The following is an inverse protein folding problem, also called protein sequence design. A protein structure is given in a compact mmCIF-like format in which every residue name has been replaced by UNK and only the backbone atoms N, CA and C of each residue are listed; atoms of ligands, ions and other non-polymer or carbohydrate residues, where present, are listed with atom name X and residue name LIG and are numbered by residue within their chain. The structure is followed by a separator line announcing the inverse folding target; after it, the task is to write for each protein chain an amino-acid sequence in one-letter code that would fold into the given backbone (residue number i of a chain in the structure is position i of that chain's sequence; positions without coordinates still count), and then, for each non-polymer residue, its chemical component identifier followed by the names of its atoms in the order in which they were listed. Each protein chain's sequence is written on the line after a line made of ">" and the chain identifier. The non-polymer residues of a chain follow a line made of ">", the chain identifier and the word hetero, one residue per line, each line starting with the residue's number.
data_IF_521517857715
#
_entry.id   IF_521517857715
#
_cell.length_a   1.000
_cell.length_b   1.000
_cell.length_c   1.000
_cell.angle_alpha   90.00
_cell.angle_beta   90.00
_cell.angle_gamma   90.00
#
_symmetry.space_group_name_H-M   'P 1'
#
loop_
_entity.id
_entity.type
_entity.pdbx_description
1 polymer ?
#
# COMPACT_ATOMS: atom_id res chain seq x y z
N UNK A 1 -38.13 19.74 24.26
CA UNK A 1 -37.87 20.77 24.82
C UNK A 1 -36.94 20.06 25.81
N UNK A 2 -35.58 20.25 25.53
CA UNK A 2 -34.30 19.51 26.09
C UNK A 2 -34.58 18.57 26.16
N UNK A 3 -32.92 17.31 26.16
CA UNK A 3 -31.66 17.74 26.46
C UNK A 3 -30.94 17.18 25.51
N UNK A 4 -30.54 17.40 23.93
CA UNK A 4 -29.01 16.99 23.12
C UNK A 4 -27.46 17.07 24.15
N UNK A 5 -27.31 15.94 24.66
CA UNK A 5 -25.90 15.87 25.50
C UNK A 5 -25.36 15.44 23.92
N UNK A 6 -24.85 16.13 23.17
CA UNK A 6 -23.61 15.94 22.22
C UNK A 6 -22.67 15.56 23.28
N UNK A 7 -21.44 14.89 23.73
CA UNK A 7 -20.50 14.55 23.67
C UNK A 7 -19.46 14.06 22.94
N UNK A 8 -18.78 15.74 22.39
CA UNK A 8 -17.39 15.35 21.64
C UNK A 8 -16.38 15.21 22.37
N UNK A 9 -16.25 13.75 22.34
CA UNK A 9 -14.89 13.26 22.83
C UNK A 9 -14.08 13.26 21.87
N UNK A 10 -12.95 14.59 22.16
CA UNK A 10 -12.25 15.39 21.28
C UNK A 10 -10.82 14.43 21.91
N UNK A 11 -10.69 12.92 21.37
CA UNK A 11 -9.24 12.25 21.53
C UNK A 11 -8.42 13.11 21.25
N UNK A 12 -7.54 13.71 21.99
CA UNK A 12 -5.96 13.76 22.60
C UNK A 12 -4.92 12.86 22.47
N UNK A 13 -4.36 12.51 21.54
CA UNK A 13 -3.24 11.72 20.92
C UNK A 13 -1.91 12.34 22.19
N UNK A 14 -2.04 11.87 23.31
CA UNK A 14 -0.61 11.85 24.14
C UNK A 14 0.46 10.85 23.75
N UNK A 15 1.55 11.88 23.11
CA UNK A 15 2.50 11.43 22.77
C UNK A 15 3.86 10.87 23.93
N UNK A 16 4.02 9.29 23.39
CA UNK A 16 5.47 8.80 24.08
C UNK A 16 6.27 9.12 23.16
N UNK A 17 7.99 9.71 23.72
CA UNK A 17 8.56 9.78 23.48
C UNK A 17 9.82 8.79 23.63
N UNK A 18 10.20 7.92 23.16
CA UNK A 18 11.39 6.76 23.72
C UNK A 18 12.76 7.75 22.95
N UNK A 19 13.46 8.61 23.68
CA UNK A 19 14.51 9.14 23.01
C UNK A 19 15.99 7.82 23.51
N UNK A 20 16.24 7.45 22.99
CA UNK A 20 17.44 6.40 22.79
C UNK A 20 18.57 7.20 21.66
N UNK A 21 19.59 8.08 22.75
CA UNK A 21 20.70 8.37 21.92
C UNK A 21 21.74 7.02 21.72
N UNK A 22 21.89 6.61 20.54
CA UNK A 22 22.95 6.17 19.73
C UNK A 22 23.54 6.32 18.79
N UNK A 23 24.12 7.79 18.67
CA UNK A 23 25.17 8.02 17.43
C UNK A 23 26.03 7.06 16.73
N UNK A 24 25.31 6.09 15.89
CA UNK A 24 25.83 5.78 15.05
C UNK A 24 24.60 5.54 13.73
N UNK A 25 24.59 5.67 12.62
CA UNK A 25 23.28 6.02 11.89
C UNK A 25 22.64 5.07 11.57
N UNK A 26 21.75 4.65 12.51
CA UNK A 26 20.56 3.73 12.18
C UNK A 26 19.66 4.80 11.38
N UNK A 27 19.39 3.68 10.27
CA UNK A 27 18.39 4.29 8.84
C UNK A 27 16.93 4.14 9.67
N UNK A 28 16.40 5.81 9.94
CA UNK A 28 14.96 6.02 10.43
C UNK A 28 14.18 6.27 9.46
N UNK A 29 12.97 5.04 8.91
CA UNK A 29 12.13 5.47 8.17
C UNK A 29 10.51 6.40 8.75
N UNK A 30 9.90 7.18 8.39
CA UNK A 30 8.92 7.68 8.77
C UNK A 30 7.69 7.90 8.09
N UNK A 31 6.34 6.61 8.15
CA UNK A 31 5.37 6.93 7.60
C UNK A 31 3.99 7.56 8.26
N UNK A 32 3.10 8.05 7.80
CA UNK A 32 2.46 9.18 7.36
C UNK A 32 0.78 8.78 7.19
N UNK A 33 1.09 7.91 6.19
CA UNK A 33 -0.35 7.16 6.13
C UNK A 33 -0.03 5.46 6.07
N UNK A 34 -1.54 5.00 6.66
CA UNK A 34 -1.45 3.57 6.44
C UNK A 34 -3.10 3.41 5.50
N UNK A 35 -2.83 2.20 4.76
CA UNK A 35 -3.55 1.52 4.23
C UNK A 35 -4.34 0.02 4.22
N UNK A 36 -5.63 -0.62 4.43
CA UNK A 36 -5.67 -2.29 4.48
C UNK A 36 -6.07 -2.09 3.27
N UNK A 37 -5.96 -2.95 2.10
CA UNK A 37 -6.67 -3.49 1.12
C UNK A 37 -6.97 -5.12 1.30
N UNK A 38 -7.50 -5.43 0.60
CA UNK A 38 -8.31 -6.95 0.72
C UNK A 38 -8.28 -7.44 -0.66
N UNK A 39 -7.43 -8.71 -1.07
CA UNK A 39 -7.58 -9.60 -2.50
C UNK A 39 -8.23 -10.47 -2.10
N UNK A 40 -9.61 -10.01 -2.87
CA UNK A 40 -10.86 -11.68 -2.75
C UNK A 40 -10.61 -12.25 -4.59
N UNK A 41 -10.57 -13.55 -4.09
CA UNK A 41 -10.33 -14.34 -5.44
C UNK A 41 -11.81 -15.49 -5.72
N UNK A 42 -12.63 -14.83 -6.46
CA UNK A 42 -14.03 -15.82 -6.17
C UNK A 42 -13.59 -17.36 -6.29
N UNK A 43 -12.55 -18.05 -7.23
CA UNK A 43 -12.06 -19.05 -7.30
C UNK A 43 -11.37 -19.83 -5.96
N UNK A 44 -10.83 -19.52 -5.63
CA UNK A 44 -9.59 -19.14 -4.43
C UNK A 44 -10.38 -18.67 -2.65
N UNK A 45 -10.40 -19.94 -2.23
CA UNK A 45 -10.80 -20.20 -0.63
C UNK A 45 -9.11 -19.61 0.03
N UNK A 46 -9.28 -18.34 0.01
CA UNK A 46 -8.53 -17.51 0.68
C UNK A 46 -8.18 -16.00 0.69
N UNK A 47 -8.42 -15.27 1.77
CA UNK A 47 -8.56 -13.55 1.66
C UNK A 47 -7.04 -13.47 2.02
N UNK A 48 -6.34 -12.83 0.83
CA UNK A 48 -5.06 -11.77 1.20
C UNK A 48 -5.33 -10.57 1.50
N UNK A 49 -4.90 -10.31 2.81
CA UNK A 49 -4.68 -8.90 2.59
C UNK A 49 -3.43 -8.25 3.22
N UNK A 50 -3.13 -6.67 2.48
CA UNK A 50 -1.73 -6.11 2.90
C UNK A 50 -2.34 -4.95 3.59
N UNK A 51 -2.06 -4.79 4.58
CA UNK A 51 -1.75 -3.36 5.61
C UNK A 51 -0.51 -2.84 5.13
N UNK A 52 -0.54 -1.57 4.21
CA UNK A 52 0.54 -1.03 3.91
C UNK A 52 0.86 0.61 4.00
N UNK A 53 2.19 0.89 5.00
CA UNK A 53 2.71 2.07 5.63
C UNK A 53 3.65 2.48 4.31
N UNK A 54 2.72 4.01 4.27
CA UNK A 54 3.47 4.83 3.23
C UNK A 54 3.97 6.60 3.88
N UNK A 55 5.62 6.70 3.38
CA UNK A 55 5.47 8.53 3.53
C UNK A 55 4.67 8.81 2.46
N UNK A 56 3.87 9.58 2.39
CA UNK A 56 2.92 9.89 1.28
C UNK A 56 3.63 11.48 0.56
N UNK A 57 5.00 11.44 0.84
CA UNK A 57 5.35 12.88 0.07
C UNK A 57 6.89 11.75 -0.11
N UNK A 58 6.88 10.68 -0.42
CA UNK A 58 8.52 9.51 -0.65
C UNK A 58 7.72 8.43 -0.90
N UNK A 59 7.66 8.28 -2.34
CA UNK A 59 6.67 6.75 -2.31
C UNK A 59 8.55 5.41 -2.56
N UNK A 60 9.58 6.12 -2.39
CA UNK A 60 10.69 5.62 -2.53
C UNK A 60 10.79 4.25 -1.61
N UNK A 61 10.13 3.94 -0.11
CA UNK A 61 9.82 3.29 0.93
C UNK A 61 8.55 2.57 1.07
N UNK A 62 8.36 1.76 1.87
CA UNK A 62 7.29 1.64 2.12
C UNK A 62 7.24 0.06 3.22
N UNK A 63 6.40 0.36 3.87
CA UNK A 63 6.38 -0.87 4.70
C UNK A 63 5.34 -1.46 5.04
N UNK A 64 5.38 -2.75 4.22
CA UNK A 64 3.94 -3.92 3.67
C UNK A 64 3.76 -5.05 4.64
N UNK A 65 2.78 -4.88 5.90
CA UNK A 65 2.62 -6.35 6.06
C UNK A 65 1.45 -6.81 5.27
N UNK A 66 1.71 -8.68 4.81
CA UNK A 66 0.86 -9.39 4.33
C UNK A 66 0.27 -10.19 5.08
N UNK A 67 -0.80 -10.82 5.08
CA UNK A 67 -1.54 -11.59 5.73
C UNK A 67 -2.09 -12.32 4.60
N UNK A 68 -1.90 -14.00 4.91
CA UNK A 68 -2.36 -14.88 4.64
C UNK A 68 -2.69 -15.90 5.44
N UNK A 69 -3.69 -17.06 5.11
CA UNK A 69 -4.43 -17.91 5.90
C UNK A 69 -3.14 -18.01 7.09
N UNK A 70 -1.79 -18.86 6.94
CA UNK A 70 -1.18 -19.23 7.51
C UNK A 70 0.41 -18.85 8.05
N UNK A 71 0.24 -17.21 7.03
CA UNK A 71 1.82 -16.52 7.49
C UNK A 71 1.22 -14.70 7.42
N UNK A 72 1.73 -14.52 8.39
CA UNK A 72 1.99 -13.22 8.78
C UNK A 72 3.68 -12.47 8.85
N UNK A 73 3.58 -11.52 7.93
CA UNK A 73 5.26 -10.89 8.11
C UNK A 73 5.09 -9.48 7.32
N UNK A 74 6.30 -8.80 7.74
CA UNK A 74 5.92 -7.42 7.09
C UNK A 74 7.41 -7.74 6.52
N UNK A 75 7.54 -6.35 5.51
CA UNK A 75 9.12 -6.20 5.17
C UNK A 75 9.03 -4.93 4.55
N UNK A 76 10.11 -3.71 4.95
CA UNK A 76 10.12 -2.61 4.43
C UNK A 76 10.85 -2.87 3.33
N UNK A 77 10.56 -1.95 2.16
CA UNK A 77 10.66 -2.32 1.03
C UNK A 77 11.34 -1.01 0.80
N UNK A 78 13.22 -0.61 0.09
CA UNK A 78 13.53 0.71 -0.14
C UNK A 78 14.29 1.10 -1.42
N UNK A 79 13.92 1.09 -2.38
CA UNK A 79 14.25 1.27 -3.68
C UNK A 79 15.51 2.50 -3.95
N UNK A 80 15.68 3.22 -3.08
CA UNK A 80 16.93 3.98 -2.80
C UNK A 80 17.83 3.61 -2.95
N UNK A 81 17.78 2.31 -2.12
CA UNK A 81 19.26 1.18 -1.37
C UNK A 81 18.73 0.15 -1.91
N UNK A 82 18.41 -0.44 -2.76
CA UNK A 82 17.94 -1.30 -3.39
C UNK A 82 17.73 -3.06 -2.14
N UNK A 83 17.21 -2.63 -1.40
CA UNK A 83 17.14 -3.55 0.00
C UNK A 83 15.94 -3.76 0.37
N UNK A 84 15.66 -4.43 0.64
CA UNK A 84 14.62 -5.43 1.29
C UNK A 84 14.54 -5.33 3.05
N UNK A 85 14.35 -5.46 3.96
CA UNK A 85 13.91 -5.56 5.14
C UNK A 85 12.73 -5.96 5.92
N UNK A 86 12.95 -7.68 6.61
CA UNK A 86 12.16 -8.54 6.52
C UNK A 86 11.72 -7.78 8.48
N UNK A 87 10.78 -8.34 8.86
CA UNK A 87 10.30 -8.30 10.44
C UNK A 87 9.60 -9.40 10.84
N UNK A 88 9.64 -9.79 11.81
CA UNK A 88 8.62 -10.63 12.57
C UNK A 88 7.84 -9.68 13.40
N UNK A 89 6.14 -9.62 12.77
CA UNK A 89 5.24 -9.25 13.21
C UNK A 89 4.22 -10.11 14.45
N UNK A 90 4.36 -8.89 15.59
CA UNK A 90 3.27 -9.59 16.81
C UNK A 90 2.50 -8.52 16.82
N UNK A 91 1.34 -9.39 16.22
CA UNK A 91 -0.26 -9.02 16.66
C UNK A 91 -0.81 -8.92 17.68
N UNK A 92 -1.31 -7.52 18.05
CA UNK A 92 -2.53 -7.71 19.78
C UNK A 92 -3.52 -6.78 18.73
N UNK A 93 -4.50 -7.05 19.75
CA UNK A 93 -5.62 -6.65 19.49
C UNK A 93 -6.05 -5.59 20.69
N UNK A 94 -6.70 -4.47 21.10
CA UNK A 94 -6.90 -3.91 22.01
C UNK A 94 -8.09 -2.21 21.81
N UNK A 95 -9.44 -2.98 22.31
CA UNK A 95 -10.42 -1.46 22.48
C UNK A 95 -10.63 -2.06 20.64
N UNK A 96 -10.86 -3.72 19.74
CA UNK A 96 -11.45 -3.47 18.90
C UNK A 96 -10.03 -2.97 17.65
N UNK A 97 -9.14 -2.25 18.39
CA UNK A 97 -7.85 -2.27 16.81
C UNK A 97 -7.01 -3.40 17.13
N UNK A 98 -6.85 -3.33 16.07
CA UNK A 98 -5.15 -4.05 15.90
C UNK A 98 -3.87 -3.21 16.01
N UNK A 99 -2.88 -3.54 16.26
CA UNK A 99 -1.94 -3.17 16.83
C UNK A 99 -0.22 -4.24 16.50
N UNK A 100 0.78 -3.57 15.52
CA UNK A 100 1.45 -4.60 14.86
C UNK A 100 3.12 -3.94 15.54
N UNK A 101 3.35 -4.70 16.59
CA UNK A 101 5.24 -4.79 16.38
C UNK A 101 5.84 -5.53 15.81
N UNK A 102 7.48 -4.94 15.14
CA UNK A 102 7.86 -5.35 14.38
C UNK A 102 9.35 -5.33 15.07
N UNK A 103 9.85 -6.71 14.79
CA UNK A 103 11.17 -6.95 15.07
C UNK A 103 12.08 -7.44 13.89
N UNK A 104 12.84 -7.00 14.11
CA UNK A 104 13.88 -6.66 12.61
C UNK A 104 14.44 -8.24 12.45
N UNK A 105 15.09 -8.83 11.79
CA UNK A 105 15.31 -9.82 11.03
C UNK A 105 16.55 -9.92 10.32
N UNK A 106 15.98 -9.88 9.02
CA UNK A 106 17.51 -10.09 8.11
C UNK A 106 16.91 -8.46 7.15
N UNK A 107 18.10 -8.25 6.34
CA UNK A 107 18.18 -7.67 5.09
C UNK A 107 18.34 -8.49 4.03
N UNK A 108 17.39 -7.88 2.61
CA UNK A 108 17.87 -8.71 1.45
C UNK A 108 17.97 -7.79 0.04
N UNK A 109 18.88 -7.84 -0.88
CA UNK A 109 18.69 -7.14 -1.69
C UNK A 109 17.82 -7.69 -3.16
N UNK A 110 17.05 -6.23 -3.35
CA UNK A 110 15.91 -6.32 -3.91
C UNK A 110 16.37 -6.46 -5.13
N UNK A 111 16.12 -8.03 -5.68
CA UNK A 111 16.04 -8.20 -7.64
C UNK A 111 15.56 -7.83 -8.61
N UNK A 112 15.49 -6.23 -8.30
CA UNK A 112 14.40 -5.25 -8.88
C UNK A 112 14.85 -4.77 -10.28
N UNK A 113 16.29 -5.47 -10.78
CA UNK A 113 16.41 -5.27 -12.16
C UNK A 113 15.96 -5.72 -13.75
N UNK A 114 15.18 -7.53 -13.16
CA UNK A 114 14.11 -7.74 -14.21
C UNK A 114 13.19 -7.27 -14.31
N UNK A 115 12.47 -6.42 -13.48
CA UNK A 115 10.86 -5.15 -13.37
C UNK A 115 10.94 -4.39 -14.62
N UNK A 116 12.35 -3.27 -14.25
CA UNK A 116 12.50 -2.24 -14.90
C UNK A 116 12.66 -2.56 -16.10
N UNK A 117 12.61 -3.62 -17.10
CA UNK A 117 12.96 -4.24 -18.23
C UNK A 117 11.35 -4.48 -18.94
N UNK A 118 10.22 -4.47 -17.94
CA UNK A 118 8.80 -4.40 -18.58
C UNK A 118 8.32 -2.95 -18.79
N UNK A 119 8.59 -2.61 -20.11
CA UNK A 119 7.80 -1.78 -20.89
C UNK A 119 6.34 -1.47 -20.65
N UNK A 120 5.48 -1.84 -19.84
CA UNK A 120 4.51 -1.64 -19.91
C UNK A 120 3.93 -0.39 -20.70
N UNK A 121 2.89 -0.56 -20.97
CA UNK A 121 2.06 0.83 -21.23
C UNK A 121 0.73 0.68 -20.44
N UNK A 122 0.04 1.59 -19.78
CA UNK A 122 -0.70 2.00 -19.37
C UNK A 122 -1.96 3.05 -19.80
N UNK A 123 -3.21 2.83 -20.13
CA UNK A 123 -4.09 3.50 -20.37
C UNK A 123 -5.39 3.77 -19.54
N UNK A 124 -5.65 5.22 -19.40
CA UNK A 124 -6.96 5.66 -18.61
C UNK A 124 -8.11 5.62 -19.40
N UNK A 125 -9.43 5.45 -19.16
CA UNK A 125 -10.76 5.52 -20.01
C UNK A 125 -11.74 5.80 -19.28
N UNK A 126 -12.40 6.82 -19.29
CA UNK A 126 -13.59 7.12 -18.51
C UNK A 126 -14.63 6.04 -18.41
N UNK A 127 -15.47 5.31 -17.40
CA UNK A 127 -16.95 4.53 -17.84
C UNK A 127 -17.93 5.82 -17.01
N UNK A 128 -17.57 6.75 -15.91
CA UNK A 128 -18.89 7.03 -15.13
C UNK A 128 -17.77 8.56 -14.52
N UNK A 129 -18.24 9.51 -15.27
CA UNK A 129 -18.52 11.01 -14.32
C UNK A 129 -19.36 11.13 -13.10
N UNK A 130 -20.27 10.28 -12.90
CA UNK A 130 -21.41 9.97 -11.89
C UNK A 130 -20.62 9.24 -11.07
N UNK A 131 -21.06 9.59 -9.62
CA UNK A 131 -20.18 9.11 -8.49
C UNK A 131 -21.31 7.80 -8.02
N UNK A 132 -20.79 6.58 -7.82
CA UNK A 132 -19.25 6.80 -7.50
C UNK A 132 -18.16 6.72 -9.15
N UNK A 133 -17.12 7.44 -8.87
CA UNK A 133 -16.48 8.10 -10.24
C UNK A 133 -15.96 6.81 -10.91
N UNK A 134 -15.90 6.04 -12.23
CA UNK A 134 -15.35 4.53 -12.61
C UNK A 134 -14.63 4.82 -13.72
N UNK A 135 -13.29 4.45 -13.55
CA UNK A 135 -12.62 4.46 -15.44
C UNK A 135 -11.83 2.93 -15.32
N UNK A 136 -11.78 3.00 -16.81
CA UNK A 136 -10.84 1.45 -17.53
C UNK A 136 -9.58 1.75 -16.77
N UNK A 137 -8.69 1.04 -16.58
CA UNK A 137 -7.26 1.25 -17.00
C UNK A 137 -6.85 -0.26 -17.58
N UNK A 138 -6.33 0.00 -18.47
CA UNK A 138 -6.19 -1.24 -19.22
C UNK A 138 -4.11 -0.73 -19.44
N UNK A 139 -3.83 -2.57 -19.63
CA UNK A 139 -2.31 -2.53 -18.97
C UNK A 139 -1.99 -2.77 -20.56
N UNK A 140 -0.87 -2.90 -21.13
CA UNK A 140 -0.62 -3.29 -22.54
C UNK A 140 0.94 -3.50 -22.44
N UNK A 141 1.12 -4.52 -22.78
CA UNK A 141 2.93 -5.25 -22.46
C UNK A 141 3.71 -4.44 -23.38
N UNK A 142 3.34 -3.35 -24.17
CA UNK A 142 4.01 -2.21 -25.06
C UNK A 142 2.97 -1.19 -26.05
N UNK A 143 3.66 0.29 -25.95
CA UNK A 143 2.68 1.25 -26.50
C UNK A 143 2.37 0.51 -27.90
N UNK A 144 2.95 -0.33 -28.28
CA UNK A 144 2.80 -0.90 -30.14
C UNK A 144 1.83 -2.37 -29.80
N UNK A 145 1.35 -2.43 -28.86
CA UNK A 145 0.46 -4.00 -28.18
C UNK A 145 -0.80 -3.45 -29.14
N UNK A 146 -1.70 -4.30 -29.60
CA UNK A 146 -3.05 -3.80 -30.29
C UNK A 146 -4.12 -4.03 -28.84
N UNK A 147 -3.74 -5.32 -28.10
CA UNK A 147 -4.66 -5.78 -27.37
C UNK A 147 -3.85 -6.07 -25.89
N UNK A 148 -4.71 -5.19 -25.04
CA UNK A 148 -4.37 -5.24 -23.32
C UNK A 148 -3.67 -6.63 -22.90
N UNK A 149 -3.22 -6.70 -22.15
CA UNK A 149 -3.00 -7.75 -21.22
C UNK A 149 -3.67 -8.03 -19.72
N UNK A 150 -4.14 -7.22 -19.72
CA UNK A 150 -5.03 -6.86 -18.07
C UNK A 150 -5.99 -5.61 -18.57
N UNK A 151 -7.31 -5.78 -18.03
CA UNK A 151 -8.10 -4.88 -17.66
C UNK A 151 -8.79 -4.90 -16.72
N UNK A 152 -8.92 -3.49 -15.99
CA UNK A 152 -9.19 -3.11 -14.68
C UNK A 152 -10.71 -2.40 -14.94
N UNK A 153 -11.63 -2.30 -13.43
CA UNK A 153 -12.59 -0.94 -13.52
C UNK A 153 -11.90 -0.84 -12.43
N UNK A 154 -11.68 0.33 -12.34
CA UNK A 154 -10.95 0.89 -10.93
C UNK A 154 -12.39 2.17 -10.68
N UNK A 155 -12.92 2.18 -9.44
CA UNK A 155 -13.95 2.73 -8.87
C UNK A 155 -13.00 3.66 -8.02
N UNK A 156 -12.81 5.18 -8.04
CA UNK A 156 -12.66 6.10 -7.38
C UNK A 156 -13.07 7.20 -7.18
N UNK A 157 -12.11 7.79 -5.18
CA UNK A 157 -12.66 8.22 -4.32
C UNK A 157 -11.94 9.82 -4.76
N UNK A 158 -12.41 11.03 -4.63
CA UNK A 158 -11.20 11.79 -4.46
C UNK A 158 -10.65 12.23 -3.22
N UNK A 159 -9.32 12.53 -3.77
CA UNK A 159 -8.37 12.95 -2.75
C UNK A 159 -7.45 13.94 -3.09
N UNK A 160 -7.17 14.41 -1.35
CA UNK A 160 -6.25 15.78 -1.89
C UNK A 160 -4.92 15.73 -2.51
N UNK A 161 -3.96 15.02 -2.91
CA UNK A 161 -2.74 14.23 -3.79
C UNK A 161 -3.36 12.98 -4.53
N UNK A 162 -2.54 12.36 -5.55
CA UNK A 162 -2.46 11.41 -6.09
C UNK A 162 -2.34 10.36 -5.23
N UNK A 163 -2.65 9.18 -5.27
CA UNK A 163 -2.54 7.95 -4.37
C UNK A 163 -2.60 7.01 -5.17
N UNK A 164 -2.66 6.93 -6.24
CA UNK A 164 -2.15 5.67 -7.57
C UNK A 164 -0.94 5.25 -6.86
N UNK A 165 0.07 5.86 -6.81
CA UNK A 165 1.59 4.89 -6.61
C UNK A 165 1.25 3.86 -5.28
N UNK A 166 0.85 4.37 -4.23
CA UNK A 166 0.06 4.00 -3.16
C UNK A 166 -0.49 2.54 -3.39
N UNK A 167 -1.41 2.52 -4.13
CA UNK A 167 -2.62 1.52 -4.81
C UNK A 167 -1.69 0.44 -5.35
N UNK A 168 -1.07 0.87 -6.30
CA UNK A 168 0.19 0.36 -6.97
C UNK A 168 1.17 -0.53 -6.04
N UNK A 169 1.59 -0.18 -5.19
CA UNK A 169 2.64 -0.82 -4.52
C UNK A 169 1.91 -2.03 -3.36
N UNK A 170 0.56 -1.44 -2.91
CA UNK A 170 -0.23 -2.11 -1.97
C UNK A 170 -1.09 -3.42 -2.81
N UNK A 171 -0.91 -3.57 -3.94
CA UNK A 171 -1.25 -4.84 -4.90
C UNK A 171 0.44 -5.47 -5.03
N UNK A 172 1.45 -5.17 -5.51
CA UNK A 172 2.96 -5.67 -5.28
C UNK A 172 3.52 -4.84 -5.38
N UNK A 173 5.18 -5.08 -4.99
CA UNK A 173 6.20 -4.49 -4.66
C UNK A 173 6.88 -4.48 -6.27
N UNK A 174 6.61 -5.45 -7.48
CA UNK A 174 6.76 -5.08 -8.17
C UNK A 174 5.50 -4.41 -9.42
N UNK A 175 4.48 -4.26 -9.23
CA UNK A 175 3.16 -3.73 -9.66
C UNK A 175 3.98 -1.92 -9.41
N UNK A 176 5.05 -1.23 -10.78
CA UNK A 176 5.04 -0.36 -10.70
C UNK A 176 4.25 0.61 -11.46
N UNK A 177 3.84 1.67 -11.80
CA UNK A 177 3.01 2.62 -12.79
C UNK A 177 4.17 3.13 -13.60
N UNK A 178 4.32 3.39 -14.88
CA UNK A 178 5.03 3.80 -15.47
C UNK A 178 5.31 5.21 -15.05
N UNK A 179 6.58 6.07 -14.82
CA UNK A 179 6.46 7.40 -14.63
C UNK A 179 5.96 8.07 -15.96
N UNK A 180 5.94 7.96 -16.37
CA UNK A 180 4.66 8.16 -17.95
C UNK A 180 3.53 7.95 -18.06
N UNK A 181 2.96 7.47 -17.03
CA UNK A 181 1.56 6.91 -17.23
C UNK A 181 0.81 8.51 -17.13
N UNK A 182 -0.73 9.11 -17.71
CA UNK A 182 -1.88 9.53 -17.70
C UNK A 182 -1.88 9.79 -16.64
N UNK A 183 -2.23 9.78 -15.34
CA UNK A 183 -3.43 9.32 -14.46
C UNK A 183 -4.36 10.42 -14.27
N UNK A 184 -5.74 9.73 -13.96
CA UNK A 184 -6.70 10.43 -14.09
C UNK A 184 -7.10 11.35 -13.22
N UNK A 185 -6.06 11.91 -12.16
CA UNK A 185 -6.09 13.15 -11.60
C UNK A 185 -5.62 12.76 -9.99
N UNK A 186 -5.72 13.01 -8.70
CA UNK A 186 -6.02 13.17 -7.49
C UNK A 186 -7.19 12.24 -6.59
N UNK A 187 -6.71 10.97 -6.89
CA UNK A 187 -7.78 9.95 -6.32
C UNK A 187 -7.07 8.92 -5.50
N UNK A 188 -7.74 8.22 -5.19
CA UNK A 188 -7.76 6.92 -4.41
C UNK A 188 -8.47 6.40 -4.76
N UNK A 189 -8.10 4.83 -5.07
CA UNK A 189 -8.60 3.67 -5.47
C UNK A 189 -9.21 3.14 -4.47
N UNK A 190 -10.60 3.08 -4.37
CA UNK A 190 -11.33 2.28 -3.46
C UNK A 190 -11.50 1.12 -3.44
N UNK A 191 -11.86 0.56 -5.03
CA UNK A 191 -11.69 -0.37 -5.47
C UNK A 191 -11.42 -0.90 -6.82
N UNK A 192 -10.61 -2.31 -7.50
CA UNK A 192 -10.09 -2.29 -8.65
C UNK A 192 -10.61 -4.25 -8.68
N UNK A 193 -11.61 -3.94 -9.66
CA UNK A 193 -12.40 -5.42 -10.70
C UNK A 193 -11.85 -5.20 -11.71
N UNK A 194 -10.59 -7.32 -11.36
CA UNK A 194 -9.83 -7.15 -12.30
C UNK A 194 -10.37 -8.52 -13.21
N UNK A 195 -9.78 -8.49 -14.06
CA UNK A 195 -10.58 -9.52 -15.14
C UNK A 195 -9.14 -9.78 -16.06
N UNK A 196 -8.61 -10.95 -15.71
CA UNK A 196 -7.24 -11.32 -16.08
C UNK A 196 -7.50 -12.97 -16.51
N UNK A 197 -7.35 -13.52 -17.89
CA UNK A 197 -8.02 -14.24 -18.65
C UNK A 197 -9.29 -15.07 -18.07
N UNK A 198 -8.97 -15.89 -17.17
CA UNK A 198 -10.65 -16.67 -16.97
C UNK A 198 -10.55 -16.35 -15.12
N UNK A 199 -9.81 -15.37 -14.70
CA UNK A 199 -9.75 -15.07 -13.75
C UNK A 199 -10.16 -13.98 -13.17
N UNK A 200 -11.61 -13.52 -12.28
CA UNK A 200 -12.07 -12.54 -11.77
C UNK A 200 -11.37 -11.88 -10.30
N UNK A 201 -11.03 -11.21 -9.67
CA UNK A 201 -10.43 -11.10 -8.49
C UNK A 201 -11.18 -9.44 -7.93
N UNK A 202 -11.36 -9.35 -7.06
CA UNK A 202 -11.47 -7.88 -6.59
C UNK A 202 -10.67 -7.34 -5.63
N UNK A 203 -9.76 -6.30 -5.39
CA UNK A 203 -9.09 -5.30 -4.75
C UNK A 203 -9.46 -4.57 -4.07
N UNK A 204 -9.84 -4.05 -2.77
CA UNK A 204 -10.57 -3.61 -1.98
C UNK A 204 -10.10 -2.65 -0.84
N UNK A 205 -10.11 -1.41 -1.16
CA UNK A 205 -9.80 -0.65 0.10
C UNK A 205 -10.72 -0.73 1.17
N UNK A 206 -10.37 -1.12 2.32
CA UNK A 206 -10.80 -1.68 3.60
C UNK A 206 -10.41 -0.49 4.64
N UNK A 207 -9.50 0.20 4.55
CA UNK A 207 -9.47 1.25 5.69
C UNK A 207 -8.18 1.92 5.05
N UNK A 208 -8.34 3.18 5.64
CA UNK A 208 -7.24 4.28 5.12
C UNK A 208 -7.32 4.90 6.33
N UNK A 209 -6.16 5.47 7.16
CA UNK A 209 -5.92 6.33 7.84
C UNK A 209 -4.73 7.42 7.78
N UNK A 210 -4.42 8.45 8.32
CA UNK A 210 -3.35 9.33 8.78
C UNK A 210 -2.64 8.29 9.94
N UNK A 211 -1.38 7.81 10.04
CA UNK A 211 -0.52 7.62 11.37
C UNK A 211 1.19 8.66 11.51
N UNK A 212 1.25 7.54 12.45
CA UNK A 212 3.02 8.21 13.10
C UNK A 212 3.39 7.53 13.22
N UNK A 213 3.88 6.75 12.36
CA UNK A 213 4.98 5.68 12.41
C UNK A 213 6.09 6.00 12.16
N UNK A 214 7.14 5.11 13.64
CA UNK A 214 8.67 5.32 13.07
C UNK A 214 9.23 4.36 12.61
N UNK A 215 10.40 3.75 12.00
CA UNK A 215 10.63 2.88 12.50
C UNK A 215 12.41 2.54 11.87
N UNK A 216 13.14 2.26 12.80
CA UNK A 216 14.13 2.29 13.00
C UNK A 216 14.91 1.21 12.88
N UNK A 217 15.97 1.09 11.95
CA UNK A 217 16.55 -0.39 11.90
C UNK A 217 17.86 -0.28 12.80
N UNK A 218 18.25 -1.57 13.40
CA UNK A 218 19.49 -2.01 13.77
C UNK A 218 20.90 -0.96 12.99
N UNK A 219 22.44 -0.31 13.94
CA UNK A 219 23.02 -0.35 12.98
C UNK A 219 23.51 -1.25 12.42
N UNK A 220 23.76 -2.50 12.73
CA UNK A 220 24.59 -3.64 11.99
C UNK A 220 23.46 -4.18 11.77
N UNK A 221 23.04 -4.54 9.77
CA UNK A 221 21.93 -4.87 9.11
C UNK A 221 22.65 -6.79 9.37
N UNK A 222 21.46 -7.78 9.68
CA UNK A 222 22.14 -9.19 9.36
C UNK A 222 21.33 -9.27 7.46
N UNK A 223 22.50 -9.94 7.12
CA UNK A 223 22.27 -10.40 5.49
C UNK A 223 22.08 -11.51 5.38
#
# INVERSE_FOLDING_TARGET
>A
MGNLKIIFMRKFYLLAFIFAFVLSSAQTYSFDTVTKYVLNNAKKKGIKESVNYFNSDDFNYFLKVTRVPDYLSATLFDSKTDLAHHFTVKESKSNGNVFFAFEYDYSYKLNTKHLINQKQYITFGEISESYPKQVSMQIFSSKKAKKPIAKHILTLQPASKNMFPMFALSRSVNYMLPSDADLPGNYMVVRDDITEKKVSCEFVLEDHNDVKLKITLPKTLNY
#
